data_IF_273272034313
#
_entry.id   IF_273272034313
#
_cell.length_a   1.000
_cell.length_b   1.000
_cell.length_c   1.000
_cell.angle_alpha   90.00
_cell.angle_beta   90.00
_cell.angle_gamma   90.00
#
_symmetry.space_group_name_H-M   'P 1'
#
loop_
_entity.id
_entity.type
_entity.pdbx_description
1 polymer ?
#
# COMPACT_ATOMS: atom_id res chain seq x y z
N UNK A 1 6.78 10.77 -31.07
CA UNK A 1 7.91 10.40 -29.90
C UNK A 1 7.07 9.14 -29.47
N UNK A 2 7.80 7.78 -29.30
CA UNK A 2 7.15 6.80 -29.56
C UNK A 2 7.97 6.16 -27.65
N UNK A 3 7.35 6.44 -26.88
CA UNK A 3 7.05 5.17 -25.62
C UNK A 3 7.54 4.11 -25.48
N UNK A 4 8.80 3.38 -25.11
CA UNK A 4 9.42 2.26 -25.64
C UNK A 4 9.20 1.09 -24.27
N UNK A 5 7.48 1.02 -23.46
CA UNK A 5 7.62 0.18 -22.71
C UNK A 5 7.50 0.98 -21.56
N UNK A 6 6.91 0.81 -20.58
CA UNK A 6 6.84 1.73 -19.31
C UNK A 6 6.55 0.47 -18.62
N UNK A 7 7.47 0.33 -16.97
CA UNK A 7 6.89 -1.17 -15.99
C UNK A 7 6.41 0.20 -14.91
N UNK A 8 5.05 -0.45 -14.42
CA UNK A 8 4.57 0.25 -13.23
C UNK A 8 4.42 -0.33 -12.40
N UNK A 9 5.16 -0.53 -11.44
CA UNK A 9 5.22 -1.10 -10.10
C UNK A 9 4.33 -0.72 -9.38
N UNK A 10 2.83 -1.47 -8.82
CA UNK A 10 1.90 -1.03 -7.56
C UNK A 10 2.05 -1.74 -6.62
N UNK A 11 2.38 -1.24 -4.99
CA UNK A 11 2.35 -2.33 -4.12
C UNK A 11 1.50 -1.84 -2.78
N UNK A 12 0.59 -2.25 -2.10
CA UNK A 12 0.29 -1.96 -0.99
C UNK A 12 0.82 -2.77 0.42
N UNK A 13 1.28 -1.98 1.67
CA UNK A 13 1.97 -2.51 2.92
C UNK A 13 0.24 -2.48 3.83
N UNK A 14 0.22 -3.23 4.44
CA UNK A 14 -0.44 -3.34 5.74
C UNK A 14 0.05 -2.75 6.78
N UNK A 15 0.33 -1.68 7.68
CA UNK A 15 0.90 -1.42 8.78
C UNK A 15 -0.28 -1.49 10.08
N UNK A 16 0.08 -2.19 10.68
CA UNK A 16 -0.86 -2.64 11.68
C UNK A 16 -0.68 -1.36 12.98
N UNK A 17 -1.54 -0.64 13.51
CA UNK A 17 -1.44 0.19 14.28
C UNK A 17 -1.97 -0.19 15.55
N UNK A 18 -1.75 0.34 16.70
CA UNK A 18 -1.49 0.30 17.75
C UNK A 18 -2.47 1.93 18.23
N UNK A 19 -3.24 1.50 19.44
CA UNK A 19 -4.35 3.02 19.83
C UNK A 19 -5.05 3.70 18.96
N UNK A 20 -5.09 4.91 18.35
CA UNK A 20 -6.36 5.61 17.11
C UNK A 20 -5.02 6.65 17.21
N UNK A 21 -5.12 6.42 15.69
CA UNK A 21 -4.07 6.76 14.92
C UNK A 21 -5.04 7.04 13.55
N UNK A 22 -4.84 8.40 13.28
CA UNK A 22 -5.97 8.65 12.23
C UNK A 22 -5.72 8.59 11.07
N UNK A 23 -6.66 8.51 10.16
CA UNK A 23 -6.55 7.49 9.08
C UNK A 23 -6.67 6.02 8.42
N UNK A 24 -6.70 5.29 10.13
CA UNK A 24 -6.25 3.79 10.26
C UNK A 24 -7.52 3.42 10.27
N UNK A 25 -7.82 2.19 9.58
CA UNK A 25 -9.11 1.59 8.90
C UNK A 25 -8.97 0.25 9.51
N UNK A 26 -9.82 -0.32 9.59
CA UNK A 26 -10.16 -2.01 9.92
C UNK A 26 -10.19 -2.69 8.47
N UNK A 27 -9.12 -2.82 8.23
CA UNK A 27 -8.81 -3.63 6.68
C UNK A 27 -8.34 -5.33 6.75
N UNK A 28 -8.34 -5.63 5.71
CA UNK A 28 -7.85 -7.15 5.62
C UNK A 28 -6.28 -7.55 6.61
N UNK A 29 -6.08 -7.44 7.15
CA UNK A 29 -4.78 -7.87 7.91
C UNK A 29 -4.58 -9.61 8.19
N UNK A 30 -4.32 -10.58 7.97
CA UNK A 30 -4.31 -11.74 7.58
C UNK A 30 -3.00 -12.03 8.96
N UNK A 31 -2.50 -11.39 9.01
CA UNK A 31 -1.31 -11.82 10.48
C UNK A 31 -2.11 -11.05 11.93
N UNK A 32 -3.28 -10.25 11.58
CA UNK A 32 -3.90 -9.56 12.77
C UNK A 32 -5.10 -9.04 12.74
N UNK A 33 -5.88 -10.10 12.11
CA UNK A 33 -7.33 -9.99 11.76
C UNK A 33 -8.20 -9.01 12.97
N UNK A 34 -9.05 -7.83 12.52
CA UNK A 34 -10.03 -6.97 12.68
C UNK A 34 -9.17 -5.99 13.40
N UNK A 35 -7.76 -5.48 13.13
CA UNK A 35 -7.05 -4.84 13.66
C UNK A 35 -7.04 -3.53 12.89
N UNK A 36 -6.89 -2.11 13.10
CA UNK A 36 -6.77 -0.86 12.36
C UNK A 36 -5.65 -0.91 11.62
N UNK A 37 -5.36 -0.51 10.70
CA UNK A 37 -4.13 -0.86 9.89
C UNK A 37 -4.45 0.74 9.05
N UNK A 38 -2.76 1.00 8.64
CA UNK A 38 -2.79 1.34 7.17
C UNK A 38 -2.52 0.74 6.16
N UNK A 39 -2.60 1.23 4.90
CA UNK A 39 -2.63 0.47 3.45
C UNK A 39 -2.36 2.14 2.43
N UNK A 40 -1.34 2.56 2.58
CA UNK A 40 0.05 3.09 1.57
C UNK A 40 -0.35 2.35 0.36
N UNK A 41 -1.00 3.22 -0.52
CA UNK A 41 -0.88 2.68 -1.71
C UNK A 41 0.98 3.48 -2.62
N UNK A 42 1.17 2.56 -3.00
CA UNK A 42 2.92 3.05 -3.78
C UNK A 42 3.25 2.43 -5.15
N UNK A 43 3.68 3.38 -5.84
CA UNK A 43 3.64 3.19 -7.30
C UNK A 43 4.95 3.77 -7.44
N UNK A 44 5.84 2.37 -8.64
CA UNK A 44 6.95 3.01 -8.84
C UNK A 44 7.19 2.74 -10.66
N UNK A 45 7.84 3.60 -10.79
CA UNK A 45 8.00 3.62 -12.46
C UNK A 45 9.64 3.70 -12.58
N UNK A 46 9.58 2.43 -13.37
CA UNK A 46 11.21 2.19 -13.92
C UNK A 46 10.76 2.35 -15.53
N UNK A 47 12.17 3.36 -16.23
CA UNK A 47 12.63 4.10 -17.25
C UNK A 47 14.00 2.99 -17.78
N UNK A 48 13.67 2.52 -18.88
CA UNK A 48 14.71 2.44 -19.47
C UNK A 48 15.88 2.74 -20.42
#
# INVERSE_FOLDING_TARGET
>A
MSINGITLDLDSTVMTRYGAQEGAARGYNPAKRGRASHHPLMAFVADT
#
